data_IF_742852774105
#
_entry.id   IF_742852774105
#
_cell.length_a   1.000
_cell.length_b   1.000
_cell.length_c   1.000
_cell.angle_alpha   90.00
_cell.angle_beta   90.00
_cell.angle_gamma   90.00
#
_symmetry.space_group_name_H-M   'P 1'
#
loop_
_entity.id
_entity.type
_entity.pdbx_description
1 polymer ?
#
# COMPACT_ATOMS: atom_id res chain seq x y z
N UNK A 1 15.27 -53.66 -12.57
CA UNK A 1 15.10 -53.27 -10.87
C UNK A 1 15.92 -52.28 -10.73
N UNK A 2 15.37 -50.86 -10.66
CA UNK A 2 15.32 -49.51 -9.67
C UNK A 2 14.07 -48.69 -9.88
N UNK A 3 13.70 -48.54 -8.47
CA UNK A 3 12.37 -47.84 -9.24
C UNK A 3 12.65 -46.10 -8.37
N UNK A 4 11.73 -45.07 -9.24
CA UNK A 4 12.02 -43.95 -8.71
C UNK A 4 11.97 -43.38 -7.39
N UNK A 5 12.64 -41.83 -7.54
CA UNK A 5 11.11 -40.89 -7.43
C UNK A 5 11.26 -39.85 -8.26
N UNK A 6 9.73 -39.58 -8.24
CA UNK A 6 9.62 -37.82 -9.16
C UNK A 6 9.85 -36.84 -7.49
N UNK A 7 10.85 -35.87 -8.20
CA UNK A 7 10.56 -34.23 -7.51
C UNK A 7 10.47 -32.82 -8.52
N UNK A 8 8.93 -33.19 -8.99
CA UNK A 8 8.34 -32.03 -9.74
C UNK A 8 7.14 -30.98 -8.53
N UNK A 9 7.67 -31.07 -8.26
CA UNK A 9 6.26 -30.26 -6.89
C UNK A 9 6.76 -29.04 -7.25
N UNK A 10 5.72 -28.17 -8.33
CA UNK A 10 6.28 -26.46 -8.18
C UNK A 10 6.06 -26.51 -6.50
N UNK A 11 6.56 -25.16 -6.30
CA UNK A 11 5.95 -24.62 -4.93
C UNK A 11 4.33 -23.84 -4.92
N UNK A 12 3.84 -25.26 -4.19
CA UNK A 12 2.37 -24.64 -3.77
C UNK A 12 2.62 -23.64 -3.25
N UNK A 13 1.82 -22.30 -3.35
CA UNK A 13 1.46 -21.54 -2.61
C UNK A 13 0.42 -22.38 -1.72
N UNK A 14 1.69 -21.80 -0.26
CA UNK A 14 1.16 -22.72 0.98
C UNK A 14 -0.34 -21.82 1.41
N UNK A 15 -1.56 -21.99 0.82
CA UNK A 15 -2.47 -21.78 0.98
C UNK A 15 -3.04 -22.16 2.07
N UNK A 16 -2.56 -21.63 3.55
CA UNK A 16 -2.99 -21.97 4.82
C UNK A 16 -3.07 -20.74 5.65
N UNK A 17 -4.05 -19.88 6.46
CA UNK A 17 -4.36 -19.67 7.73
C UNK A 17 -3.83 -17.87 7.81
N UNK A 18 -4.91 -17.26 7.08
CA UNK A 18 -4.24 -16.09 7.57
C UNK A 18 -5.40 -15.52 5.88
N UNK A 19 -6.80 -14.67 5.68
CA UNK A 19 -6.77 -14.02 4.74
C UNK A 19 -6.13 -12.70 4.59
N UNK A 20 -4.96 -12.82 3.72
CA UNK A 20 -4.01 -11.48 3.67
C UNK A 20 -4.64 -10.44 2.18
N UNK A 21 -4.29 -9.87 1.86
CA UNK A 21 -4.21 -9.04 1.15
C UNK A 21 -3.08 -8.24 0.32
N UNK A 22 -2.85 -7.27 -0.66
CA UNK A 22 -1.91 -6.48 -1.33
C UNK A 22 -2.30 -5.11 -1.56
N UNK A 23 -2.30 -4.07 -1.32
CA UNK A 23 -2.08 -3.11 -1.77
C UNK A 23 -1.54 -2.42 -2.97
N UNK A 24 -2.03 -2.57 -4.16
CA UNK A 24 -1.46 -2.23 -5.19
C UNK A 24 -1.64 -0.70 -5.86
N UNK A 25 -0.47 -0.22 -5.81
CA UNK A 25 -0.41 1.19 -6.22
C UNK A 25 -0.71 1.43 -7.59
N UNK A 26 -1.33 2.12 -8.37
CA UNK A 26 -1.77 2.16 -9.41
C UNK A 26 -1.22 3.71 -10.13
N UNK A 27 -0.85 4.67 -9.15
CA UNK A 27 -0.03 5.66 -9.66
C UNK A 27 -0.09 6.65 -8.42
N UNK A 28 0.53 8.01 -8.70
CA UNK A 28 0.69 9.10 -7.89
C UNK A 28 -0.11 10.01 -8.80
N UNK A 29 -0.92 11.03 -8.64
CA UNK A 29 -1.35 12.10 -9.00
C UNK A 29 -1.70 13.28 -8.37
N UNK A 30 -1.22 14.52 -8.92
CA UNK A 30 -1.57 15.48 -8.16
C UNK A 30 -2.87 16.05 -7.77
N UNK A 31 -2.71 16.39 -6.23
CA UNK A 31 -3.83 16.95 -5.26
C UNK A 31 -4.26 18.48 -5.76
N UNK A 32 -5.60 18.83 -6.46
CA UNK A 32 -5.65 20.37 -7.00
C UNK A 32 -5.64 20.77 -5.73
N UNK A 33 -6.18 20.86 -4.44
CA UNK A 33 -6.12 21.31 -3.34
C UNK A 33 -4.31 21.65 -2.95
N UNK A 34 -3.32 20.82 -3.38
CA UNK A 34 -2.19 20.81 -3.02
C UNK A 34 -1.45 22.26 -2.67
N UNK A 35 -0.91 22.62 -1.56
CA UNK A 35 -0.44 23.52 -1.62
C UNK A 35 1.06 24.12 -1.85
N UNK A 36 1.86 22.61 -1.72
CA UNK A 36 3.37 23.06 -1.73
C UNK A 36 3.42 21.78 -2.95
N UNK A 37 3.19 22.49 -3.89
CA UNK A 37 3.47 21.63 -5.25
C UNK A 37 5.16 21.99 -5.89
N UNK A 38 5.68 21.06 -5.70
CA UNK A 38 7.20 20.13 -6.24
C UNK A 38 7.22 20.92 -7.81
N UNK A 39 8.79 20.88 -8.22
CA UNK A 39 9.11 21.16 -9.66
C UNK A 39 8.81 19.64 -10.06
N UNK A 40 9.39 18.56 -9.38
CA UNK A 40 9.34 17.18 -9.49
C UNK A 40 8.13 16.53 -8.57
N UNK A 41 7.15 15.56 -9.34
CA UNK A 41 6.53 14.99 -8.71
C UNK A 41 7.34 13.85 -7.84
N UNK A 42 6.72 12.99 -6.58
CA UNK A 42 7.60 12.17 -6.08
C UNK A 42 6.91 10.32 -6.61
N UNK A 43 7.65 9.86 -6.96
CA UNK A 43 7.90 8.55 -7.79
C UNK A 43 7.51 6.96 -7.11
N UNK A 44 6.94 6.28 -7.28
CA UNK A 44 6.71 4.85 -7.24
C UNK A 44 7.94 4.46 -7.03
N UNK A 45 8.49 4.04 -5.79
CA UNK A 45 10.12 3.18 -5.97
C UNK A 45 9.67 2.14 -6.56
N UNK A 46 9.55 1.24 -7.67
CA UNK A 46 8.94 -0.42 -7.70
C UNK A 46 7.51 -0.26 -7.45
N UNK A 47 6.68 -0.55 -8.76
CA UNK A 47 5.13 -1.37 -9.02
C UNK A 47 5.12 -2.07 -7.70
N UNK A 48 5.58 -2.14 -6.64
CA UNK A 48 5.66 -3.43 -6.02
C UNK A 48 4.37 -3.40 -4.59
N UNK A 49 3.50 -4.04 -5.88
CA UNK A 49 2.10 -4.65 -4.77
C UNK A 49 2.90 -4.94 -2.59
N UNK A 50 2.23 -4.12 -2.08
CA UNK A 50 2.29 -4.24 -0.67
C UNK A 50 1.58 -5.62 -0.11
N UNK A 51 1.99 -6.45 0.12
CA UNK A 51 1.75 -7.38 1.03
C UNK A 51 0.90 -6.88 2.43
N UNK A 52 -0.34 -7.35 2.90
CA UNK A 52 -0.18 -7.11 4.16
C UNK A 52 -1.06 -8.58 4.75
N UNK A 53 -0.92 -8.60 6.24
CA UNK A 53 -1.29 -9.41 6.73
C UNK A 53 -2.13 -8.55 8.03
N UNK A 54 -3.12 -8.92 8.18
CA UNK A 54 -4.15 -8.32 9.15
C UNK A 54 -3.74 -8.69 10.45
N UNK A 55 -3.35 -10.00 11.18
CA UNK A 55 -2.98 -11.03 11.91
C UNK A 55 -1.71 -10.55 12.60
N UNK A 56 -0.64 -10.50 11.57
CA UNK A 56 0.70 -10.57 11.82
C UNK A 56 1.30 -8.78 11.14
N UNK A 57 0.45 -7.56 10.99
CA UNK A 57 0.82 -6.03 10.93
C UNK A 57 0.74 -5.21 12.03
N UNK A 58 1.82 -4.79 12.47
CA UNK A 58 2.00 -3.91 13.42
C UNK A 58 1.05 -2.34 13.25
N UNK A 59 -0.09 -2.81 12.69
CA UNK A 59 -0.89 -1.71 12.30
C UNK A 59 -2.35 -1.91 13.47
N UNK A 60 -2.55 -3.11 14.36
CA UNK A 60 -3.21 -3.02 15.78
C UNK A 60 -4.30 -3.55 15.33
N UNK A 61 -5.39 -3.42 16.08
CA UNK A 61 -6.25 -3.87 16.23
C UNK A 61 -7.49 -4.08 15.30
N UNK A 62 -7.32 -2.98 14.48
CA UNK A 62 -8.41 -2.64 12.88
C UNK A 62 -8.46 -4.02 11.81
N UNK A 63 -7.38 -4.51 12.35
CA UNK A 63 -7.06 -6.05 11.20
C UNK A 63 -8.25 -6.85 11.56
N UNK A 64 -8.63 -7.22 12.67
CA UNK A 64 -9.39 -8.51 12.78
C UNK A 64 -11.00 -8.05 12.46
N UNK A 65 -11.35 -6.68 11.69
CA UNK A 65 -12.83 -6.43 11.58
C UNK A 65 -12.95 -6.74 10.37
N UNK A 66 -11.43 -5.80 9.74
CA UNK A 66 -11.02 -5.92 8.04
C UNK A 66 -11.51 -7.66 7.63
N UNK A 67 -10.98 -8.92 8.41
CA UNK A 67 -11.01 -10.12 8.01
C UNK A 67 -12.70 -10.30 7.31
N UNK A 68 -13.31 -10.08 8.79
CA UNK A 68 -14.77 -10.51 8.71
C UNK A 68 -16.22 -9.92 7.88
N UNK A 69 -15.27 -8.52 7.33
CA UNK A 69 -15.94 -8.07 6.25
C UNK A 69 -16.51 -8.63 5.04
N UNK A 70 -15.41 -9.68 4.48
CA UNK A 70 -15.89 -10.19 3.53
C UNK A 70 -15.70 -9.17 2.21
N UNK A 71 -14.41 -9.14 2.04
CA UNK A 71 -13.76 -8.02 1.36
C UNK A 71 -13.86 -7.82 -0.31
N UNK A 72 -13.90 -6.89 -1.20
CA UNK A 72 -14.26 -7.49 -2.43
C UNK A 72 -13.24 -6.66 -3.33
N UNK A 73 -11.95 -6.55 -4.02
CA UNK A 73 -10.91 -5.71 -4.64
C UNK A 73 -12.03 -4.32 -5.04
N UNK A 74 -11.14 -3.41 -4.14
CA UNK A 74 -11.67 -2.36 -3.86
C UNK A 74 -10.80 -0.94 -4.43
N UNK A 75 -11.43 -0.04 -4.97
CA UNK A 75 -10.29 1.57 -5.09
C UNK A 75 -10.20 2.70 -4.43
N UNK A 76 -8.93 2.54 -3.71
CA UNK A 76 -8.74 3.79 -2.69
C UNK A 76 -7.86 5.18 -3.21
N UNK A 77 -8.20 5.96 -2.56
CA UNK A 77 -7.84 7.32 -3.29
C UNK A 77 -7.17 8.03 -1.33
N UNK A 78 -5.37 8.32 -1.18
CA UNK A 78 -5.28 8.29 -0.10
C UNK A 78 -4.47 9.42 -0.57
N UNK A 79 -4.56 11.01 -0.22
CA UNK A 79 -3.60 12.04 -0.05
C UNK A 79 -2.16 11.52 0.64
N UNK A 80 -1.22 11.79 0.39
CA UNK A 80 0.14 11.52 1.16
C UNK A 80 0.61 12.54 1.55
N UNK A 81 1.14 12.42 2.75
CA UNK A 81 2.41 13.48 2.90
C UNK A 81 3.47 12.69 2.94
N UNK A 82 4.40 13.38 1.44
CA UNK A 82 5.62 12.71 1.44
C UNK A 82 7.06 13.11 2.01
N UNK A 83 7.51 12.94 2.84
CA UNK A 83 9.22 13.20 3.63
C UNK A 83 10.08 13.58 2.61
N UNK A 84 10.90 14.35 2.77
CA UNK A 84 12.64 14.46 2.00
C UNK A 84 12.79 13.59 1.70
N UNK A 85 12.94 12.44 2.61
CA UNK A 85 13.64 11.61 2.70
C UNK A 85 12.62 10.22 2.15
N UNK A 86 11.95 10.52 1.30
CA UNK A 86 11.00 9.55 0.41
C UNK A 86 9.64 8.43 1.58
N UNK A 87 9.60 8.81 2.62
CA UNK A 87 9.19 8.00 3.66
C UNK A 87 7.64 8.87 3.64
N UNK A 88 6.57 8.78 4.06
CA UNK A 88 5.29 8.77 4.29
C UNK A 88 5.32 9.42 5.91
N UNK A 89 5.07 10.32 6.56
CA UNK A 89 4.58 10.63 7.66
C UNK A 89 3.14 11.02 7.69
N UNK A 90 2.41 10.96 7.08
CA UNK A 90 0.51 11.18 6.75
C UNK A 90 -0.14 10.68 5.51
N UNK A 91 -0.86 9.79 6.13
CA UNK A 91 -2.00 9.56 4.72
C UNK A 91 -3.12 9.54 5.60
N UNK A 92 -3.84 10.64 4.73
CA UNK A 92 -5.57 11.01 4.66
C UNK A 92 -6.41 10.47 3.57
N UNK A 93 -7.24 9.32 3.95
CA UNK A 93 -7.76 9.10 2.66
C UNK A 93 -8.77 9.94 2.15
N UNK A 94 -9.05 10.14 0.73
CA UNK A 94 -10.09 11.11 0.13
C UNK A 94 -11.13 10.18 0.02
N UNK A 95 -11.24 8.51 -0.81
CA UNK A 95 -12.17 7.82 -0.93
C UNK A 95 -11.94 6.58 -0.12
N UNK A 96 -12.79 6.35 0.73
CA UNK A 96 -12.99 4.93 1.53
C UNK A 96 -13.53 3.91 1.24
N UNK A 97 -12.86 2.84 1.60
CA UNK A 97 -13.32 1.67 1.02
C UNK A 97 -14.71 1.07 1.85
N UNK A 98 -15.07 1.47 2.75
CA UNK A 98 -16.77 1.63 2.94
C UNK A 98 -16.52 0.73 4.65
N UNK A 99 -15.35 0.54 4.75
CA UNK A 99 -14.84 -0.06 6.08
C UNK A 99 -13.93 0.67 7.06
N UNK A 100 -13.92 0.95 7.78
CA UNK A 100 -12.93 1.66 8.73
C UNK A 100 -12.08 1.36 8.82
N UNK A 101 -11.94 -0.30 9.55
CA UNK A 101 -10.66 -1.43 9.31
C UNK A 101 -10.26 -1.61 8.67
N UNK A 102 -10.44 -1.41 7.33
CA UNK A 102 -9.82 -1.70 6.32
C UNK A 102 -8.90 -0.60 5.95
N UNK A 103 -9.83 0.79 6.12
CA UNK A 103 -9.44 2.05 5.68
C UNK A 103 -7.65 2.40 6.56
N UNK A 104 -8.16 2.40 7.81
CA UNK A 104 -6.70 2.29 8.95
C UNK A 104 -5.66 1.19 8.48
N UNK A 105 -6.08 0.11 8.18
CA UNK A 105 -5.49 -0.95 7.63
C UNK A 105 -4.55 -0.30 6.88
N UNK A 106 -5.15 -0.06 5.66
CA UNK A 106 -4.32 0.19 4.41
C UNK A 106 -3.41 1.49 4.83
N UNK A 107 -3.83 2.18 5.14
CA UNK A 107 -3.48 4.02 5.38
C UNK A 107 -1.98 3.43 6.29
N UNK A 108 -1.73 2.51 7.49
CA UNK A 108 -0.71 2.22 8.18
C UNK A 108 0.27 1.61 7.23
N UNK A 109 0.01 0.54 6.38
CA UNK A 109 0.85 -0.06 6.04
C UNK A 109 1.37 0.38 4.56
N UNK A 110 0.34 1.64 4.05
CA UNK A 110 1.22 2.42 2.77
C UNK A 110 2.79 3.19 3.58
N UNK A 111 1.94 3.83 4.77
CA UNK A 111 2.66 4.97 5.71
C UNK A 111 3.91 4.17 6.18
N UNK A 112 4.02 2.46 6.17
CA UNK A 112 5.07 1.99 6.60
C UNK A 112 5.75 1.45 6.09
N UNK A 113 5.37 1.10 4.89
CA UNK A 113 6.05 0.08 3.66
C UNK A 113 6.33 0.51 1.94
N UNK A 114 5.34 2.05 1.86
CA UNK A 114 5.33 2.45 0.77
C UNK A 114 6.66 3.33 1.24
N UNK A 115 7.52 3.70 -0.04
CA UNK A 115 8.69 4.04 -0.24
C UNK A 115 8.61 4.53 -1.84
N UNK A 116 8.99 6.22 -1.47
CA UNK A 116 8.87 6.67 -3.09
C UNK A 116 9.97 7.49 -2.95
N UNK A 117 10.42 7.77 -4.42
CA UNK A 117 11.38 8.59 -4.53
C UNK A 117 10.58 10.17 -4.13
N UNK A 118 11.59 10.91 -3.72
CA UNK A 118 11.26 12.25 -2.97
C UNK A 118 11.10 13.17 -4.14
N UNK A 119 9.54 13.91 -4.20
CA UNK A 119 9.61 15.10 -5.07
C UNK A 119 10.80 16.06 -4.25
N UNK A 120 11.02 17.25 -5.45
CA UNK A 120 12.45 18.11 -5.30
C UNK A 120 11.77 19.16 -5.96
N UNK A 121 12.19 20.12 -5.47
CA UNK A 121 11.86 21.81 -6.01
C UNK A 121 13.45 22.21 -6.19
N UNK A 122 14.10 23.00 -7.14
CA UNK A 122 15.24 23.42 -7.73
C UNK A 122 16.50 22.56 -7.39
N UNK A 123 16.31 20.77 -7.37
CA UNK A 123 17.13 19.85 -7.07
C UNK A 123 16.97 19.41 -5.94
N UNK A 124 16.52 20.15 -5.03
CA UNK A 124 16.65 19.84 -3.53
C UNK A 124 15.26 18.68 -2.84
N UNK A 125 15.33 17.77 -2.05
CA UNK A 125 13.88 17.49 -1.78
C UNK A 125 13.32 18.33 -0.84
N UNK A 126 12.12 17.49 -0.85
CA UNK A 126 10.92 18.62 -0.30
C UNK A 126 10.02 18.02 0.29
N UNK A 127 9.38 18.51 1.84
CA UNK A 127 8.05 17.68 1.94
C UNK A 127 7.05 18.29 1.05
N UNK A 128 6.17 17.24 0.81
CA UNK A 128 4.92 17.67 -0.30
C UNK A 128 3.81 17.08 0.30
N UNK A 129 2.48 17.75 0.16
CA UNK A 129 1.71 16.95 0.69
C UNK A 129 0.68 16.95 -0.44
N UNK A 130 0.95 17.16 -1.81
CA UNK A 130 0.31 17.72 -3.06
C UNK A 130 0.08 16.34 -3.60
N UNK A 131 0.08 15.42 -3.24
CA UNK A 131 0.02 14.16 -4.41
C UNK A 131 -1.13 13.07 -3.20
N UNK A 132 -2.21 12.70 -4.12
CA UNK A 132 -2.78 11.53 -4.27
C UNK A 132 -2.15 10.64 -4.68
N UNK A 133 -2.14 9.11 -3.93
CA UNK A 133 -2.17 7.83 -3.97
C UNK A 133 -3.29 7.38 -4.58
N UNK A 134 -3.09 6.71 -5.84
CA UNK A 134 -4.31 6.08 -5.97
C UNK A 134 -3.92 4.37 -6.07
N UNK A 135 -4.70 4.09 -5.18
CA UNK A 135 -4.09 2.45 -5.40
C UNK A 135 -5.43 1.43 -5.04
N UNK A 136 -5.13 0.28 -5.62
CA UNK A 136 -6.18 -1.05 -5.50
C UNK A 136 -6.00 -1.91 -4.74
N UNK A 137 -7.34 -2.72 -3.52
CA UNK A 137 -6.86 -3.73 -2.66
C UNK A 137 -6.91 -4.86 -3.53
N UNK A 138 -6.46 -5.62 -3.10
CA UNK A 138 -6.59 -7.05 -3.51
C UNK A 138 -6.38 -8.37 -2.46
N UNK A 139 -7.11 -8.77 -2.11
CA UNK A 139 -7.12 -10.09 -0.96
C UNK A 139 -7.12 -11.29 -1.55
N UNK A 140 -6.51 -12.39 -1.05
CA UNK A 140 -6.79 -13.67 -0.65
C UNK A 140 -7.10 -14.66 0.21
#
# INVERSE_FOLDING_TARGET
MESSPPLGNPPAASETAGQGGQVVPLGLRLDPNGRDIPDTAPQLVGSTAIAFQPLASSCGVSNLEALLTGMVATSVQMQLQVEPNGTISNVRLLQSTGSSAVDDLVSCVVKQRLQLEPARSAGVPQLTDAYILEARIQFF
#
